data_IF_802772664241
#
_entry.id   IF_802772664241
#
_cell.length_a   1.000
_cell.length_b   1.000
_cell.length_c   1.000
_cell.angle_alpha   90.00
_cell.angle_beta   90.00
_cell.angle_gamma   90.00
#
_symmetry.space_group_name_H-M   'P 1'
#
loop_
_entity.id
_entity.type
_entity.pdbx_description
1 polymer ?
#
# COMPACT_ATOMS: atom_id res chain seq x y z
N UNK A 1 -46.30 -0.84 59.65
CA UNK A 1 -45.73 0.13 58.32
C UNK A 1 -44.34 -0.27 57.95
N UNK A 2 -44.50 -1.18 57.02
CA UNK A 2 -43.16 -1.64 56.25
C UNK A 2 -43.10 -2.62 55.52
N UNK A 3 -44.01 -2.28 54.08
CA UNK A 3 -44.61 -3.08 53.00
C UNK A 3 -45.21 -2.20 51.77
N UNK A 4 -44.81 -1.14 51.77
CA UNK A 4 -44.88 0.39 50.51
C UNK A 4 -44.01 0.98 50.19
N UNK A 5 -42.11 0.53 50.34
CA UNK A 5 -41.27 1.00 49.36
C UNK A 5 -40.86 0.52 48.92
N UNK A 6 -40.62 -1.11 48.31
CA UNK A 6 -40.04 -2.07 47.71
C UNK A 6 -40.75 -1.98 46.04
N UNK A 7 -41.96 -1.41 46.08
CA UNK A 7 -42.44 -1.38 44.39
C UNK A 7 -42.14 -0.75 43.24
N UNK A 8 -41.32 0.83 43.26
CA UNK A 8 -41.17 2.17 43.02
C UNK A 8 -39.56 2.11 42.76
N UNK A 9 -39.37 1.09 42.76
CA UNK A 9 -37.67 0.81 42.13
C UNK A 9 -37.25 0.04 41.13
N UNK A 10 -38.53 -0.55 40.66
CA UNK A 10 -38.22 -1.65 39.77
C UNK A 10 -38.89 -1.61 37.86
N UNK A 11 -39.57 -0.23 37.96
CA UNK A 11 -39.98 0.38 36.77
C UNK A 11 -39.22 1.36 36.13
N UNK A 12 -38.13 1.72 35.97
CA UNK A 12 -37.12 2.28 35.64
C UNK A 12 -36.05 2.12 34.47
N UNK A 13 -35.93 0.55 34.92
CA UNK A 13 -35.23 -0.42 33.90
C UNK A 13 -35.39 -1.09 32.75
N UNK A 14 -36.83 -0.57 32.33
CA UNK A 14 -37.08 -1.40 30.44
C UNK A 14 -36.92 0.24 29.94
N UNK A 15 -35.99 0.35 29.39
CA UNK A 15 -35.85 1.34 28.27
C UNK A 15 -35.33 0.27 27.10
N UNK A 16 -36.12 0.77 25.92
CA UNK A 16 -36.28 0.14 25.18
C UNK A 16 -34.75 0.98 23.67
N UNK A 17 -34.17 0.67 23.81
CA UNK A 17 -32.97 0.97 23.15
C UNK A 17 -31.79 0.00 22.54
N UNK A 18 -32.04 -1.09 22.37
CA UNK A 18 -31.11 -2.38 21.75
C UNK A 18 -31.57 -2.28 20.51
N UNK A 19 -32.58 -2.03 19.58
CA UNK A 19 -32.93 -2.24 18.29
C UNK A 19 -32.28 -1.75 17.54
N UNK A 20 -32.14 -0.41 17.31
CA UNK A 20 -31.99 1.01 15.92
C UNK A 20 -30.73 1.27 15.92
N UNK A 21 -29.70 0.03 15.90
CA UNK A 21 -28.35 0.34 15.92
C UNK A 21 -27.64 -0.32 14.53
N UNK A 22 -28.27 -1.22 14.14
CA UNK A 22 -28.12 -2.66 13.09
C UNK A 22 -28.41 -1.24 12.27
N UNK A 23 -29.32 -1.32 11.56
CA UNK A 23 -30.50 -1.27 10.59
C UNK A 23 -29.36 0.38 9.34
N UNK A 24 -29.11 1.40 10.50
CA UNK A 24 -28.69 2.43 9.92
C UNK A 24 -26.84 2.59 9.69
N UNK A 25 -26.22 1.25 10.12
CA UNK A 25 -24.88 0.62 9.06
C UNK A 25 -24.87 -0.10 8.40
N UNK A 26 -26.19 -0.96 7.75
CA UNK A 26 -25.91 -1.78 6.66
C UNK A 26 -26.37 -0.70 5.37
N UNK A 27 -27.49 -0.32 6.24
CA UNK A 27 -27.47 1.09 4.05
C UNK A 27 -26.59 1.76 3.60
N UNK A 28 -25.40 1.94 4.37
CA UNK A 28 -23.93 2.89 3.85
C UNK A 28 -23.45 1.40 3.58
N UNK A 29 -23.20 0.18 3.65
CA UNK A 29 -22.29 -0.62 3.36
C UNK A 29 -22.66 -1.29 1.69
N UNK A 30 -24.12 -1.69 1.49
CA UNK A 30 -24.84 -1.60 0.52
C UNK A 30 -24.43 -1.01 -0.87
N UNK A 31 -24.43 0.39 -0.80
CA UNK A 31 -23.70 0.78 -2.16
C UNK A 31 -22.49 0.19 -2.15
N UNK A 32 -21.54 0.41 -1.42
CA UNK A 32 -19.96 -0.14 -1.78
C UNK A 32 -19.39 -1.48 -1.89
N UNK A 33 -20.69 -2.32 -1.40
CA UNK A 33 -20.32 -3.65 -1.57
C UNK A 33 -21.05 -3.77 -3.19
N UNK A 34 -22.02 -3.03 -3.64
CA UNK A 34 -22.93 -2.80 -5.06
C UNK A 34 -21.31 -2.56 -6.28
N UNK A 35 -21.11 -1.34 -5.44
CA UNK A 35 -19.78 -0.43 -6.39
C UNK A 35 -18.54 -1.40 -6.55
N UNK A 36 -17.82 -2.49 -5.18
CA UNK A 36 -16.70 -3.37 -5.33
C UNK A 36 -17.72 -4.31 -6.13
N UNK A 37 -18.59 -5.36 -6.33
CA UNK A 37 -19.10 -6.22 -7.41
C UNK A 37 -18.89 -5.63 -9.02
N UNK A 38 -19.62 -4.34 -9.20
CA UNK A 38 -19.86 -4.14 -10.20
C UNK A 38 -18.07 -3.42 -11.04
N UNK A 39 -17.32 -2.91 -9.67
CA UNK A 39 -16.31 -2.71 -10.77
C UNK A 39 -15.60 -3.89 -10.50
N UNK A 40 -15.17 -4.93 -9.99
CA UNK A 40 -14.40 -6.06 -10.28
C UNK A 40 -15.27 -7.25 -11.43
N UNK A 41 -16.39 -7.01 -11.86
CA UNK A 41 -17.14 -7.53 -12.54
C UNK A 41 -16.75 -6.57 -13.87
N UNK A 42 -16.34 -5.12 -14.30
CA UNK A 42 -15.90 -4.62 -15.66
C UNK A 42 -14.45 -5.18 -14.84
N UNK A 43 -13.35 -5.14 -14.25
CA UNK A 43 -11.70 -5.55 -14.33
C UNK A 43 -11.97 -7.18 -14.69
N UNK A 44 -12.60 -8.07 -14.39
CA UNK A 44 -12.49 -9.55 -15.36
C UNK A 44 -13.01 -9.47 -16.64
N UNK A 45 -14.21 -8.47 -17.06
CA UNK A 45 -14.66 -8.31 -18.49
C UNK A 45 -13.11 -7.86 -18.91
N UNK A 46 -12.72 -6.75 -18.56
CA UNK A 46 -11.17 -6.08 -19.14
C UNK A 46 -10.36 -7.53 -19.57
N UNK A 47 -10.02 -8.56 -18.37
CA UNK A 47 -8.84 -9.34 -18.04
C UNK A 47 -9.19 -10.37 -19.18
N UNK A 48 -10.91 -10.85 -19.41
CA UNK A 48 -11.42 -11.85 -20.38
C UNK A 48 -11.10 -10.96 -21.75
N UNK A 49 -11.52 -9.71 -21.95
CA UNK A 49 -10.84 -9.12 -23.55
C UNK A 49 -9.12 -8.47 -23.70
N UNK A 50 -8.64 -9.11 -22.65
CA UNK A 50 -6.91 -8.46 -22.95
C UNK A 50 -6.47 -8.17 -24.08
N UNK A 51 -6.74 -9.23 -24.55
CA UNK A 51 -6.24 -9.66 -26.28
C UNK A 51 -6.53 -8.21 -27.00
N UNK A 52 -7.79 -7.30 -27.16
CA UNK A 52 -7.67 -6.04 -27.68
C UNK A 52 -6.01 -5.13 -27.53
N UNK A 53 -5.96 -4.57 -28.28
CA UNK A 53 -4.22 -3.41 -28.76
C UNK A 53 -4.50 -2.54 -27.36
N UNK A 54 -5.75 -1.96 -27.21
CA UNK A 54 -5.41 -0.96 -25.77
C UNK A 54 -5.43 -1.43 -24.83
N UNK A 55 -5.73 -2.56 -24.89
CA UNK A 55 -5.69 -3.76 -23.29
C UNK A 55 -4.23 -4.66 -23.42
N UNK A 56 -3.25 -4.10 -23.78
CA UNK A 56 -1.90 -4.54 -24.21
C UNK A 56 -1.95 -5.73 -24.36
N UNK A 57 -2.52 -6.52 -25.78
CA UNK A 57 -2.13 -7.48 -26.59
C UNK A 57 -2.02 -9.13 -25.55
N UNK A 58 -2.83 -8.81 -24.72
CA UNK A 58 -2.50 -10.35 -23.61
C UNK A 58 -1.64 -9.82 -22.83
N UNK A 59 -0.53 -9.18 -23.06
CA UNK A 59 1.12 -9.13 -22.13
C UNK A 59 0.20 -9.01 -20.70
N UNK A 60 -0.45 -8.57 -20.25
CA UNK A 60 -1.10 -8.46 -18.59
C UNK A 60 -1.01 -9.81 -18.05
N UNK A 61 -2.40 -10.55 -18.71
CA UNK A 61 -2.31 -11.91 -18.77
C UNK A 61 -1.11 -12.74 -18.44
N UNK A 62 -0.81 -12.62 -19.76
CA UNK A 62 0.91 -13.55 -20.26
C UNK A 62 1.46 -13.54 -18.93
N UNK A 63 2.05 -12.92 -18.00
CA UNK A 63 2.65 -12.65 -16.86
C UNK A 63 2.30 -14.29 -15.63
N UNK A 64 0.91 -14.17 -15.44
CA UNK A 64 0.54 -15.23 -14.68
C UNK A 64 0.92 -16.49 -15.51
N UNK A 65 -0.02 -16.50 -16.45
CA UNK A 65 -0.20 -18.23 -16.98
C UNK A 65 1.06 -18.63 -17.62
N UNK A 66 2.49 -17.40 -18.00
CA UNK A 66 3.53 -17.90 -18.26
C UNK A 66 4.79 -18.13 -17.65
N UNK A 67 4.68 -16.48 -16.77
CA UNK A 67 6.19 -16.38 -15.95
C UNK A 67 5.85 -16.88 -14.57
N UNK A 68 4.90 -16.54 -13.64
CA UNK A 68 4.27 -17.56 -12.74
C UNK A 68 4.05 -18.83 -12.41
N UNK A 69 3.32 -19.11 -14.07
CA UNK A 69 3.28 -20.81 -13.81
C UNK A 69 4.79 -21.74 -13.93
N UNK A 70 5.27 -20.81 -14.65
CA UNK A 70 6.57 -21.27 -15.03
C UNK A 70 7.40 -21.53 -13.39
N UNK A 71 7.42 -20.14 -12.86
CA UNK A 71 8.00 -20.45 -11.66
C UNK A 71 7.06 -21.38 -10.20
N UNK A 72 5.81 -21.31 -10.24
CA UNK A 72 4.98 -22.17 -10.00
C UNK A 72 5.38 -23.92 -10.44
N UNK A 73 5.97 -24.10 -11.47
CA UNK A 73 6.08 -25.25 -11.73
C UNK A 73 7.81 -25.81 -11.02
N UNK A 74 8.70 -25.12 -11.00
CA UNK A 74 10.08 -24.82 -9.80
C UNK A 74 9.75 -25.13 -8.56
N UNK A 75 8.86 -24.17 -7.78
CA UNK A 75 8.68 -23.89 -6.55
C UNK A 75 7.85 -25.16 -5.91
N UNK A 76 7.39 -26.21 -7.05
CA UNK A 76 6.52 -27.43 -6.88
C UNK A 76 7.52 -28.07 -6.39
N UNK A 77 8.62 -27.84 -7.56
CA UNK A 77 10.01 -29.45 -6.99
C UNK A 77 10.51 -29.01 -5.94
N UNK A 78 10.47 -27.60 -5.03
CA UNK A 78 10.87 -27.70 -3.90
C UNK A 78 12.11 -26.87 -3.65
N UNK A 79 12.33 -26.07 -5.20
CA UNK A 79 13.25 -24.93 -5.31
C UNK A 79 12.99 -23.66 -5.70
N UNK A 80 13.68 -22.67 -5.49
CA UNK A 80 13.65 -21.29 -5.79
C UNK A 80 14.00 -21.06 -7.09
N UNK A 81 14.43 -20.03 -8.43
CA UNK A 81 14.67 -20.53 -9.83
C UNK A 81 15.49 -19.61 -9.31
N UNK A 82 17.12 -20.45 -8.60
CA UNK A 82 18.25 -19.24 -8.27
C UNK A 82 19.00 -19.50 -9.71
N UNK A 83 18.99 -19.52 -10.63
CA UNK A 83 19.32 -19.52 -12.04
C UNK A 83 18.46 -18.61 -13.05
N UNK A 84 17.28 -18.28 -12.75
CA UNK A 84 16.36 -17.65 -13.59
C UNK A 84 16.43 -15.91 -12.97
N UNK A 85 17.03 -15.23 -14.22
CA UNK A 85 17.62 -13.72 -13.67
C UNK A 85 15.78 -13.04 -13.77
N UNK A 86 15.52 -13.36 -13.87
CA UNK A 86 13.27 -12.96 -13.77
C UNK A 86 13.04 -13.36 -12.50
N UNK A 87 13.51 -14.08 -11.83
CA UNK A 87 13.37 -14.52 -10.11
C UNK A 87 13.99 -13.00 -9.80
N UNK A 88 12.82 -11.95 -9.04
CA UNK A 88 13.29 -11.03 -8.54
C UNK A 88 12.83 -10.72 -7.09
N UNK A 89 12.11 -11.53 -6.64
CA UNK A 89 11.35 -11.81 -5.29
C UNK A 89 11.81 -12.42 -4.05
N UNK A 90 11.77 -11.57 -2.88
CA UNK A 90 11.65 -12.45 -1.81
C UNK A 90 11.24 -13.71 -1.36
N UNK A 91 11.65 -14.88 -0.80
CA UNK A 91 10.99 -15.83 -0.23
C UNK A 91 9.34 -16.04 -0.22
N UNK A 92 9.07 -15.00 0.53
CA UNK A 92 7.51 -15.00 0.86
C UNK A 92 6.42 -15.23 -0.61
N UNK A 93 6.75 -14.45 -1.04
CA UNK A 93 6.55 -15.01 -2.98
C UNK A 93 6.04 -16.14 -3.71
N UNK A 94 7.21 -17.26 -2.86
CA UNK A 94 7.06 -18.67 -3.24
C UNK A 94 5.74 -19.42 -2.67
N UNK A 95 5.02 -18.97 -1.60
CA UNK A 95 4.03 -19.39 -1.11
C UNK A 95 2.73 -18.87 -2.04
N UNK A 96 2.73 -17.70 -2.05
CA UNK A 96 1.58 -16.75 -2.46
C UNK A 96 1.48 -17.57 -4.57
N UNK A 97 2.65 -18.09 -5.05
CA UNK A 97 3.09 -18.43 -6.18
C UNK A 97 2.48 -19.80 -6.48
N UNK A 98 2.63 -20.96 -5.27
CA UNK A 98 2.36 -21.77 -5.34
C UNK A 98 0.41 -22.16 -4.30
N UNK A 99 0.33 -20.59 -4.07
CA UNK A 99 -1.47 -20.69 -3.56
C UNK A 99 -2.55 -21.25 -4.54
N UNK A 100 -2.29 -20.88 -6.12
CA UNK A 100 -3.17 -21.50 -7.04
C UNK A 100 -3.69 -23.11 -6.58
N UNK A 101 -2.34 -23.59 -6.57
CA UNK A 101 -2.83 -25.66 -5.59
C UNK A 101 -4.17 -25.49 -5.02
N UNK A 102 -4.41 -24.42 -4.31
CA UNK A 102 -5.67 -24.46 -3.12
C UNK A 102 -6.77 -24.80 -3.80
N UNK A 103 -6.89 -24.16 -4.75
CA UNK A 103 -8.14 -24.87 -5.42
C UNK A 103 -8.11 -25.19 -7.06
N UNK A 104 -7.57 -26.96 -6.69
CA UNK A 104 -7.57 -27.93 -7.95
C UNK A 104 -8.81 -28.00 -9.14
N UNK A 105 -9.92 -27.29 -8.93
CA UNK A 105 -11.17 -27.16 -9.87
C UNK A 105 -10.67 -26.24 -10.99
N UNK A 106 -9.42 -25.61 -10.71
CA UNK A 106 -9.89 -24.14 -11.53
C UNK A 106 -8.15 -24.47 -12.21
N UNK A 107 -7.62 -23.87 -13.71
CA UNK A 107 -6.76 -23.46 -13.80
C UNK A 107 -5.80 -22.61 -13.29
N UNK A 108 -4.35 -22.69 -13.72
CA UNK A 108 -3.46 -21.86 -12.37
C UNK A 108 -4.34 -20.67 -12.34
N UNK A 109 -4.24 -20.38 -14.03
CA UNK A 109 -4.80 -18.50 -13.94
C UNK A 109 -5.86 -17.93 -13.25
N UNK A 110 -6.94 -18.86 -13.32
CA UNK A 110 -8.14 -19.04 -12.63
C UNK A 110 -8.18 -18.67 -11.11
N UNK A 111 -7.38 -19.54 -10.85
CA UNK A 111 -7.36 -19.99 -9.30
C UNK A 111 -6.36 -18.31 -9.02
N UNK A 112 -5.38 -18.32 -9.14
CA UNK A 112 -4.33 -16.48 -9.47
C UNK A 112 -5.03 -15.74 -9.05
N UNK A 113 -6.52 -15.64 -10.36
CA UNK A 113 -7.31 -14.57 -10.55
C UNK A 113 -8.09 -15.11 -9.25
N UNK A 114 -9.05 -15.77 -8.81
CA UNK A 114 -9.86 -15.97 -8.01
C UNK A 114 -9.46 -15.68 -6.52
N UNK A 115 -8.11 -15.83 -5.98
CA UNK A 115 -7.41 -16.02 -4.90
C UNK A 115 -7.01 -14.35 -4.63
N UNK A 116 -6.40 -13.41 -5.74
CA UNK A 116 -6.31 -12.51 -6.19
C UNK A 116 -7.53 -11.77 -5.56
N UNK A 117 -8.58 -11.77 -6.40
CA UNK A 117 -10.21 -11.41 -5.87
C UNK A 117 -10.60 -11.72 -4.18
N UNK A 118 -9.98 -12.81 -3.71
CA UNK A 118 -10.44 -12.70 -2.44
C UNK A 118 -10.06 -11.92 -1.48
N UNK A 119 -8.22 -11.83 -1.76
CA UNK A 119 -7.95 -10.79 -0.97
C UNK A 119 -8.18 -9.29 -1.09
N UNK A 120 -8.68 -9.03 -2.31
CA UNK A 120 -8.77 -7.73 -2.92
C UNK A 120 -10.65 -7.86 -1.89
N UNK A 121 -11.21 -8.69 -1.57
CA UNK A 121 -12.41 -8.31 -1.18
C UNK A 121 -11.82 -8.40 0.66
N UNK A 122 -10.92 -9.08 0.73
CA UNK A 122 -10.30 -9.48 2.65
C UNK A 122 -9.93 -7.36 2.53
N UNK A 123 -9.41 -6.75 1.74
CA UNK A 123 -8.78 -5.48 2.08
C UNK A 123 -10.08 -4.59 2.07
N UNK A 124 -10.93 -4.42 1.04
CA UNK A 124 -12.08 -4.07 1.11
C UNK A 124 -13.20 -4.07 2.52
N UNK A 125 -13.22 -4.98 2.85
CA UNK A 125 -14.08 -5.38 4.21
C UNK A 125 -13.38 -4.97 5.09
N UNK A 126 -11.87 -5.00 5.56
CA UNK A 126 -11.20 -4.33 6.48
C UNK A 126 -11.33 -3.09 6.91
N UNK A 127 -11.08 -2.81 5.09
CA UNK A 127 -11.28 -1.04 5.07
C UNK A 127 -12.62 -0.06 5.29
N UNK A 128 -13.47 -1.01 5.11
CA UNK A 128 -15.22 -1.12 5.51
C UNK A 128 -15.61 -1.04 7.18
N UNK A 129 -14.95 -2.52 7.30
CA UNK A 129 -14.85 -2.40 9.18
C UNK A 129 -14.59 -1.38 9.69
N UNK A 130 -13.04 -0.65 9.46
CA UNK A 130 -12.15 0.18 9.93
C UNK A 130 -13.26 1.58 10.30
N UNK A 131 -13.25 1.78 8.57
CA UNK A 131 -14.14 2.81 8.83
C UNK A 131 -15.88 3.15 9.34
N UNK A 132 -16.45 2.40 9.32
CA UNK A 132 -17.72 2.14 10.05
C UNK A 132 -17.86 2.11 12.11
N UNK A 133 -16.29 2.52 12.30
CA UNK A 133 -15.98 2.87 13.85
C UNK A 133 -16.15 4.63 13.82
N UNK A 134 -16.89 4.64 15.12
CA UNK A 134 -17.11 6.12 15.74
C UNK A 134 -15.87 6.59 15.23
N UNK A 135 -15.92 8.14 14.76
CA UNK A 135 -14.72 9.17 14.74
C UNK A 135 -14.28 8.70 13.29
N UNK A 136 -14.58 7.31 12.53
CA UNK A 136 -13.58 7.00 11.28
C UNK A 136 -14.77 7.48 10.22
N UNK A 137 -13.50 7.36 8.66
CA UNK A 137 -14.68 7.12 7.77
C UNK A 137 -14.28 6.06 7.03
N UNK A 138 -15.77 5.77 5.94
CA UNK A 138 -15.94 4.65 4.71
C UNK A 138 -14.95 5.21 3.44
N UNK A 139 -14.34 6.85 3.13
CA UNK A 139 -13.77 7.21 1.85
C UNK A 139 -12.48 5.99 1.93
N UNK A 140 -11.87 5.20 2.91
CA UNK A 140 -10.40 4.32 2.61
C UNK A 140 -11.68 3.34 2.04
N UNK A 141 -12.51 2.84 2.38
CA UNK A 141 -12.70 1.70 1.66
C UNK A 141 -13.55 2.15 0.09
N UNK A 142 -14.12 2.93 0.01
CA UNK A 142 -14.64 3.35 -1.05
C UNK A 142 -13.87 3.95 -2.23
N UNK A 143 -12.77 4.38 -1.38
CA UNK A 143 -11.11 4.56 -2.25
C UNK A 143 -10.47 3.62 -2.88
N UNK A 144 -10.33 2.33 -1.94
CA UNK A 144 -9.74 1.51 -2.79
C UNK A 144 -10.81 0.77 -3.71
N UNK A 145 -12.06 0.74 -3.18
CA UNK A 145 -13.16 0.06 -4.23
C UNK A 145 -13.82 0.84 -5.72
N UNK A 146 -13.08 2.13 -5.61
CA UNK A 146 -13.26 2.61 -6.86
C UNK A 146 -11.36 3.00 -7.43
N UNK A 147 -10.84 2.80 -6.78
CA UNK A 147 -9.01 3.15 -7.25
C UNK A 147 -8.83 2.20 -7.89
N UNK A 148 -8.75 0.88 -7.45
CA UNK A 148 -8.37 0.01 -8.16
C UNK A 148 -8.53 -0.11 -9.49
N UNK A 149 -9.61 -0.34 -9.96
CA UNK A 149 -10.19 -0.44 -11.28
C UNK A 149 -9.41 0.94 -12.00
N UNK A 150 -8.90 2.11 -11.53
CA UNK A 150 -7.97 2.85 -12.69
C UNK A 150 -7.01 2.04 -13.03
N UNK A 151 -6.55 1.01 -12.73
CA UNK A 151 -5.49 0.20 -13.37
C UNK A 151 -5.88 -0.84 -14.07
N UNK A 152 -7.49 -0.61 -14.53
CA UNK A 152 -7.98 -2.06 -15.27
C UNK A 152 -7.89 -3.13 -14.92
N UNK A 153 -7.51 -4.08 -15.39
CA UNK A 153 -7.40 -5.49 -15.19
C UNK A 153 -6.18 -5.78 -14.72
N UNK A 154 -4.83 -4.76 -14.72
CA UNK A 154 -3.02 -5.29 -14.03
C UNK A 154 -3.25 -5.95 -12.47
N UNK A 155 -4.54 -5.37 -12.24
CA UNK A 155 -4.53 -5.65 -10.59
C UNK A 155 -4.68 -7.55 -10.27
N UNK A 156 -5.10 -7.60 -11.14
CA UNK A 156 -5.50 -9.20 -11.12
C UNK A 156 -4.65 -10.11 -11.43
N UNK A 157 -3.64 -9.90 -12.46
CA UNK A 157 -2.87 -10.51 -12.79
C UNK A 157 -1.36 -10.16 -12.39
N UNK A 158 -1.65 -9.76 -11.00
CA UNK A 158 -0.13 -9.55 -10.41
C UNK A 158 -0.53 -9.91 -8.94
N UNK A 159 0.57 -9.75 -8.38
CA UNK A 159 0.12 -10.59 -6.73
C UNK A 159 0.86 -9.16 -5.23
N UNK A 160 0.53 -8.55 -6.08
CA UNK A 160 0.71 -6.89 -5.23
C UNK A 160 -0.56 -6.54 -4.74
N UNK A 161 -1.64 -7.13 -4.72
CA UNK A 161 -2.88 -7.12 -4.08
C UNK A 161 -2.12 -7.73 -2.70
N UNK A 162 -1.96 -8.82 -3.17
CA UNK A 162 -1.44 -9.74 -1.49
C UNK A 162 -0.53 -9.22 -0.62
N UNK A 163 0.49 -8.46 -1.59
CA UNK A 163 1.68 -7.96 -0.42
C UNK A 163 0.80 -6.49 0.18
N UNK A 164 -0.10 -6.01 -0.35
CA UNK A 164 -1.18 -4.49 -0.11
C UNK A 164 -1.79 -5.07 0.77
N UNK A 165 -2.65 -6.55 1.27
CA UNK A 165 -2.96 -6.98 2.09
C UNK A 165 -2.53 -6.88 3.08
N UNK A 166 -1.17 -7.34 3.09
CA UNK A 166 -0.62 -7.27 4.64
C UNK A 166 -0.23 -6.17 5.37
N UNK A 167 0.29 -5.12 3.88
CA UNK A 167 0.25 -3.78 4.71
C UNK A 167 -0.91 -3.06 4.98
N UNK A 168 -1.52 -3.26 4.61
CA UNK A 168 -3.06 -2.72 5.06
C UNK A 168 -3.73 -3.20 6.23
N UNK A 169 -3.36 -4.65 6.40
CA UNK A 169 -4.04 -5.42 7.76
C UNK A 169 -3.02 -4.90 8.87
N UNK A 170 -1.50 -4.69 8.83
CA UNK A 170 -0.74 -4.41 9.49
C UNK A 170 -0.89 -3.35 10.24
N UNK A 171 -1.19 -2.03 9.20
CA UNK A 171 -1.80 -0.96 10.06
C UNK A 171 -2.83 -0.69 10.14
N UNK A 172 -3.95 -0.96 9.98
CA UNK A 172 -4.91 -1.77 10.80
C UNK A 172 -4.87 -2.32 12.27
N UNK A 173 -4.13 -3.43 11.98
CA UNK A 173 -4.05 -4.10 13.60
C UNK A 173 -2.82 -3.35 14.62
N UNK A 174 -2.20 -2.70 13.97
CA UNK A 174 -1.33 -1.92 14.79
C UNK A 174 -1.66 -1.26 16.41
N UNK A 175 -3.26 -0.49 15.68
CA UNK A 175 -2.91 -0.02 17.41
C UNK A 175 -3.76 -0.84 18.19
N UNK A 176 -4.03 -1.81 18.14
CA UNK A 176 -5.18 -3.24 18.64
C UNK A 176 -3.74 -3.82 19.05
N UNK A 177 -3.61 -4.31 18.39
CA UNK A 177 -1.96 -5.82 18.62
C UNK A 177 -0.49 -4.87 17.61
N UNK A 178 -0.08 -4.24 18.50
CA UNK A 178 0.94 -3.98 18.36
C UNK A 178 1.89 -5.68 17.18
N UNK A 179 2.12 -6.81 18.33
CA UNK A 179 2.23 -7.70 17.84
C UNK A 179 1.72 -8.23 16.49
N UNK A 180 0.37 -8.27 15.99
CA UNK A 180 -0.32 -8.96 15.22
C UNK A 180 0.30 -7.70 13.69
N UNK A 181 0.25 -6.14 13.96
CA UNK A 181 0.59 -5.25 13.14
C UNK A 181 2.36 -5.44 12.62
N UNK A 182 3.32 -6.41 13.52
CA UNK A 182 4.57 -6.24 13.11
C UNK A 182 4.87 -7.55 12.66
N UNK A 183 3.60 -8.99 12.89
CA UNK A 183 3.77 -10.44 12.29
C UNK A 183 3.51 -9.98 10.57
N UNK A 184 2.38 -9.35 10.56
CA UNK A 184 1.73 -8.95 9.66
C UNK A 184 2.83 -7.84 8.49
N UNK A 185 3.61 -7.00 8.86
CA UNK A 185 4.31 -6.58 8.30
C UNK A 185 5.73 -7.56 7.85
N UNK A 186 5.70 -8.17 8.45
CA UNK A 186 7.22 -8.72 7.84
C UNK A 186 6.83 -10.24 7.05
N UNK A 187 5.74 -10.56 7.14
CA UNK A 187 5.23 -11.65 6.46
C UNK A 187 5.16 -11.38 4.67
N UNK A 188 4.00 -9.90 4.57
CA UNK A 188 4.36 -8.61 4.03
C UNK A 188 5.75 -8.51 2.87
N UNK A 189 6.40 -8.34 3.95
CA UNK A 189 8.21 -8.14 3.93
C UNK A 189 9.23 -9.40 3.05
N UNK A 190 8.38 -10.25 3.25
CA UNK A 190 9.10 -11.31 2.64
C UNK A 190 8.30 -11.79 1.45
N UNK A 191 7.16 -11.41 1.17
CA UNK A 191 6.41 -11.36 -0.09
C UNK A 191 6.87 -10.29 -1.04
N UNK A 192 7.25 -8.79 0.01
CA UNK A 192 7.84 -7.87 -1.16
C UNK A 192 8.34 -7.00 -0.26
N UNK A 193 9.50 -6.61 -0.68
CA UNK A 193 10.31 -5.44 0.81
C UNK A 193 9.62 -4.81 1.76
N UNK A 194 8.59 -3.39 0.40
CA UNK A 194 8.07 -2.97 1.07
C UNK A 194 7.24 -2.26 2.35
N UNK A 195 6.53 -3.51 2.59
CA UNK A 195 5.65 -3.79 3.52
C UNK A 195 6.52 -3.23 4.60
N UNK A 196 7.59 -3.50 5.21
CA UNK A 196 8.53 -3.43 6.03
C UNK A 196 8.07 -1.94 6.36
N UNK A 197 8.34 -1.51 5.51
CA UNK A 197 8.14 0.33 5.78
C UNK A 197 7.27 0.83 6.29
N UNK A 198 5.90 0.32 6.60
CA UNK A 198 4.47 0.84 7.29
C UNK A 198 5.09 0.80 8.63
N UNK A 199 5.94 0.65 9.43
CA UNK A 199 6.36 0.14 10.75
C UNK A 199 7.11 1.64 11.12
N UNK A 200 7.24 1.91 10.37
CA UNK A 200 8.20 3.50 10.53
C UNK A 200 7.51 4.36 11.16
N UNK A 201 6.18 4.26 11.33
CA UNK A 201 5.12 5.15 11.53
C UNK A 201 4.98 4.95 12.94
N UNK A 202 5.23 3.74 13.33
CA UNK A 202 4.41 3.41 14.85
C UNK A 202 4.77 3.86 16.20
N UNK A 203 3.79 4.32 16.61
CA UNK A 203 3.87 5.30 17.79
C UNK A 203 5.08 5.05 18.55
N UNK A 204 5.88 6.16 19.13
CA UNK A 204 7.43 5.55 19.89
C UNK A 204 6.85 4.49 21.21
N UNK A 205 7.94 3.94 22.06
CA UNK A 205 7.78 3.23 23.33
C UNK A 205 7.39 2.22 23.06
N UNK A 206 6.57 1.08 24.04
CA UNK A 206 6.26 -0.36 23.54
C UNK A 206 6.12 -0.73 22.41
N UNK A 207 4.72 -0.13 21.70
CA UNK A 207 4.43 -0.23 20.41
C UNK A 207 5.29 -0.23 19.57
N UNK A 208 6.23 0.26 19.07
CA UNK A 208 7.60 0.49 18.16
C UNK A 208 7.99 -0.85 18.83
N UNK A 209 8.73 -1.00 19.99
CA UNK A 209 9.45 -2.11 20.13
C UNK A 209 8.85 -3.17 20.19
N UNK A 210 7.20 -3.47 20.56
CA UNK A 210 6.71 -4.96 19.94
C UNK A 210 6.49 -5.35 19.17
N UNK A 211 6.28 -4.31 18.38
CA UNK A 211 5.79 -4.19 16.23
C UNK A 211 7.02 -4.86 15.58
N UNK A 212 8.16 -4.21 15.90
CA UNK A 212 9.64 -4.75 15.27
C UNK A 212 10.19 -6.07 15.76
N UNK A 213 9.86 -6.45 17.18
CA UNK A 213 9.98 -7.79 17.78
C UNK A 213 9.67 -8.81 17.44
N UNK A 214 8.06 -8.29 17.38
CA UNK A 214 7.35 -9.80 16.63
C UNK A 214 7.61 -9.78 14.78
N UNK A 215 7.84 -8.82 14.16
CA UNK A 215 8.51 -8.56 13.11
C UNK A 215 9.47 -9.39 12.69
N UNK A 216 10.46 -8.94 13.23
CA UNK A 216 12.30 -9.93 13.66
C UNK A 216 11.60 -11.19 13.69
N UNK A 217 10.76 -11.39 15.02
CA UNK A 217 10.83 -13.04 14.98
C UNK A 217 9.46 -13.89 13.74
N UNK A 218 8.69 -13.03 13.46
CA UNK A 218 7.81 -13.65 12.18
C UNK A 218 8.85 -14.30 11.48
N UNK A 219 9.86 -12.63 10.77
CA UNK A 219 10.53 -13.06 9.65
C UNK A 219 11.30 -14.58 9.56
N UNK A 220 12.37 -14.35 11.03
CA UNK A 220 13.56 -15.30 11.29
C UNK A 220 12.39 -16.62 10.95
N UNK A 221 11.20 -16.65 11.82
CA UNK A 221 10.48 -18.09 12.06
C UNK A 221 10.28 -18.52 10.39
N UNK A 222 9.58 -17.40 9.68
CA UNK A 222 8.76 -17.57 7.88
C UNK A 222 10.17 -18.26 7.13
N UNK A 223 11.15 -17.39 7.42
CA UNK A 223 12.38 -17.46 6.79
C UNK A 223 13.32 -18.79 6.90
N UNK A 224 13.30 -19.77 7.84
CA UNK A 224 14.04 -20.43 8.52
C UNK A 224 12.74 -21.59 7.86
N UNK A 225 11.47 -21.64 7.83
CA UNK A 225 10.67 -22.05 7.42
C UNK A 225 10.44 -22.44 6.00
N UNK A 226 10.51 -21.12 5.16
CA UNK A 226 11.42 -21.47 3.92
C UNK A 226 12.33 -21.57 3.38
N UNK A 227 13.48 -21.70 4.16
CA UNK A 227 14.72 -22.35 3.78
C UNK A 227 15.10 -23.37 4.19
N UNK A 228 13.56 -24.13 5.32
CA UNK A 228 13.66 -26.04 5.64
C UNK A 228 12.98 -26.11 3.83
N UNK A 229 12.14 -26.00 3.93
CA UNK A 229 11.04 -26.12 2.55
C UNK A 229 11.55 -26.50 1.35
N UNK A 230 12.63 -25.39 1.22
CA UNK A 230 13.17 -24.75 -0.14
C UNK A 230 14.25 -25.05 -0.55
N UNK A 231 15.09 -25.27 -1.32
CA UNK A 231 16.10 -24.88 -1.56
C UNK A 231 16.67 -23.62 -2.45
N UNK A 232 17.50 -22.73 -2.22
CA UNK A 232 18.01 -21.39 -2.59
C UNK A 232 17.24 -20.61 -2.13
N UNK A 233 16.65 -20.00 -0.72
CA UNK A 233 15.65 -19.47 -1.05
C UNK A 233 15.63 -17.65 -0.70
N UNK A 234 17.42 -18.01 -0.76
CA UNK A 234 18.17 -15.88 -1.00
C UNK A 234 18.43 -15.86 -2.23
N UNK A 235 18.22 -16.71 -3.53
CA UNK A 235 18.81 -16.42 -4.60
C UNK A 235 18.35 -15.40 -5.32
N UNK A 236 17.15 -14.41 -5.15
CA UNK A 236 16.89 -13.05 -5.39
C UNK A 236 18.09 -12.12 -5.24
N UNK A 237 18.86 -12.00 -3.90
CA UNK A 237 19.73 -11.46 -3.35
C UNK A 237 20.78 -10.98 -4.35
N UNK A 238 21.07 -11.90 -5.22
CA UNK A 238 22.42 -12.18 -5.91
C UNK A 238 21.56 -11.17 -7.44
N UNK A 239 20.43 -11.69 -7.64
CA UNK A 239 19.98 -10.53 -8.99
C UNK A 239 19.70 -9.32 -8.75
N UNK A 240 19.37 -9.06 -7.76
CA UNK A 240 19.34 -7.43 -7.50
C UNK A 240 20.66 -6.74 -7.87
N UNK A 241 21.70 -7.24 -7.89
CA UNK A 241 23.30 -6.80 -8.34
C UNK A 241 23.50 -6.58 -9.16
N UNK A 242 23.18 -6.72 -10.02
CA UNK A 242 23.11 -6.58 -12.19
C UNK A 242 21.70 -5.77 -12.54
N UNK A 243 21.11 -5.33 -11.84
CA UNK A 243 19.40 -4.50 -12.01
C UNK A 243 20.57 -2.95 -12.67
N UNK A 244 19.75 -2.90 -13.86
CA UNK A 244 20.12 -1.18 -14.46
C UNK A 244 18.61 -0.29 -14.03
N UNK A 245 17.99 0.38 -15.13
CA UNK A 245 17.53 1.69 -14.87
C UNK A 245 15.91 0.68 -15.62
N UNK A 246 14.90 0.81 -15.04
CA UNK A 246 13.72 0.09 -15.87
C UNK A 246 13.38 1.43 -16.57
N UNK A 247 12.42 1.33 -17.84
CA UNK A 247 12.00 2.75 -18.53
C UNK A 247 10.72 3.33 -17.93
N UNK A 248 10.03 2.92 -16.98
CA UNK A 248 8.98 3.58 -16.28
C UNK A 248 9.59 4.32 -15.21
N UNK A 249 11.16 4.39 -14.53
CA UNK A 249 11.55 5.14 -13.26
C UNK A 249 11.58 6.60 -13.70
N UNK A 250 11.88 7.56 -12.36
CA UNK A 250 12.35 8.46 -12.37
C UNK A 250 13.31 8.65 -13.43
N UNK A 251 14.45 7.55 -12.75
CA UNK A 251 15.65 7.74 -13.89
C UNK A 251 15.54 7.19 -15.34
N UNK A 252 14.67 6.12 -15.18
CA UNK A 252 14.13 6.19 -16.86
C UNK A 252 13.50 7.00 -17.71
N UNK A 253 12.95 7.91 -17.10
CA UNK A 253 12.31 9.36 -17.71
C UNK A 253 13.41 10.26 -17.89
N UNK A 254 13.94 10.44 -17.46
CA UNK A 254 15.14 11.38 -18.28
C UNK A 254 16.21 10.68 -19.13
N UNK A 255 16.79 9.34 -19.14
CA UNK A 255 17.39 8.85 -19.59
C UNK A 255 16.68 8.40 -21.57
N UNK A 256 15.05 8.52 -21.04
CA UNK A 256 14.18 8.50 -22.30
C UNK A 256 14.24 9.58 -23.07
N UNK A 257 14.32 10.67 -22.69
CA UNK A 257 14.31 12.63 -22.80
C UNK A 257 15.90 12.66 -23.27
N UNK A 258 16.50 11.84 -23.11
CA UNK A 258 18.27 12.12 -23.75
C UNK A 258 18.23 11.53 -24.74
N UNK A 259 17.23 10.39 -25.26
CA UNK A 259 17.62 10.03 -26.39
C UNK A 259 17.11 10.98 -27.70
N UNK A 260 16.31 12.14 -27.65
CA UNK A 260 15.83 12.87 -28.36
C UNK A 260 17.39 14.15 -28.29
N UNK A 261 18.20 14.38 -27.38
CA UNK A 261 19.30 14.85 -27.10
C UNK A 261 20.48 14.27 -27.90
N UNK A 262 20.63 12.69 -28.24
CA UNK A 262 21.71 12.44 -29.01
C UNK A 262 21.98 10.86 -28.37
N UNK A 263 21.66 10.81 -26.94
CA UNK A 263 22.00 9.76 -26.25
C UNK A 263 21.94 8.44 -27.20
N UNK A 264 23.09 7.54 -26.87
CA UNK A 264 23.15 6.12 -27.91
C UNK A 264 22.99 4.97 -27.08
N UNK A 265 21.73 5.28 -26.12
CA UNK A 265 21.44 4.02 -25.22
C UNK A 265 20.14 3.41 -26.08
N UNK A 266 19.84 2.22 -25.66
CA UNK A 266 18.66 1.45 -26.13
C UNK A 266 18.15 0.92 -24.95
N UNK A 267 17.17 0.47 -25.25
CA UNK A 267 15.84 0.04 -24.22
C UNK A 267 16.12 -2.01 -24.62
N UNK A 268 16.37 -2.77 -23.67
CA UNK A 268 16.23 -4.10 -23.67
C UNK A 268 15.84 -4.84 -22.29
N UNK A 269 14.68 -5.79 -22.91
CA UNK A 269 14.17 -6.62 -21.62
C UNK A 269 15.11 -7.63 -20.81
N UNK A 270 15.62 -7.70 -19.52
CA UNK A 270 16.00 -7.63 -18.96
C UNK A 270 15.07 -7.63 -17.49
N UNK A 271 15.88 -8.89 -16.43
CA UNK A 271 15.36 -9.10 -15.56
C UNK A 271 13.96 -8.87 -15.13
N UNK A 272 12.87 -9.53 -16.20
CA UNK A 272 11.21 -9.43 -16.16
C UNK A 272 10.71 -7.92 -16.72
N UNK A 273 11.37 -6.69 -17.14
CA UNK A 273 11.71 -5.57 -16.95
C UNK A 273 11.99 -5.05 -18.47
N UNK A 274 11.12 -3.90 -19.12
CA UNK A 274 12.24 -3.04 -19.99
C UNK A 274 13.39 -2.03 -19.56
N UNK A 275 15.12 -2.24 -19.73
CA UNK A 275 15.34 -1.39 -19.04
C UNK A 275 16.89 -0.46 -19.88
N UNK A 276 16.79 0.51 -19.51
CA UNK A 276 18.09 0.78 -20.35
C UNK A 276 19.28 0.45 -20.44
N UNK A 277 19.72 0.63 -21.76
CA UNK A 277 21.34 -0.12 -21.70
C UNK A 277 22.37 0.78 -22.48
N UNK A 278 23.15 1.35 -22.09
CA UNK A 278 24.52 2.26 -22.75
C UNK A 278 24.92 3.17 -21.90
N UNK A 279 25.87 4.28 -22.11
CA UNK A 279 26.65 4.70 -21.38
C UNK A 279 25.57 5.62 -20.00
N UNK A 280 26.64 5.78 -19.03
CA UNK A 280 26.08 6.64 -17.71
C UNK A 280 24.69 6.21 -17.44
N UNK A 281 23.93 5.17 -18.08
CA UNK A 281 22.84 4.11 -17.19
C UNK A 281 23.11 3.58 -15.66
N UNK A 282 24.75 3.33 -15.16
CA UNK A 282 25.12 2.48 -13.99
C UNK A 282 24.83 4.03 -12.95
N UNK A 283 25.54 5.14 -13.59
CA UNK A 283 25.30 6.22 -12.97
C UNK A 283 24.14 6.70 -12.46
N UNK A 284 22.95 6.98 -13.57
CA UNK A 284 21.47 7.26 -13.11
C UNK A 284 20.73 5.94 -12.01
N UNK A 285 21.66 4.77 -12.48
CA UNK A 285 21.18 3.55 -11.18
C UNK A 285 21.97 3.69 -9.88
N UNK A 286 23.18 4.44 -10.04
CA UNK A 286 23.69 4.60 -8.31
C UNK A 286 23.18 5.71 -8.14
N UNK A 287 22.53 7.05 -8.70
CA UNK A 287 22.17 8.09 -8.40
C UNK A 287 20.61 7.60 -7.42
N UNK A 288 20.33 6.93 -8.14
CA UNK A 288 18.21 6.07 -7.71
C UNK A 288 19.07 5.33 -6.03
N UNK A 289 20.00 5.08 -5.98
CA UNK A 289 20.60 4.01 -4.40
C UNK A 289 20.80 5.18 -3.54
N UNK A 290 21.44 6.17 -4.24
CA UNK A 290 21.55 7.10 -3.43
C UNK A 290 20.98 8.09 -2.53
N UNK A 291 19.64 8.56 -3.74
CA UNK A 291 18.44 9.32 -3.59
C UNK A 291 17.40 8.43 -2.32
N UNK A 292 17.43 7.06 -2.95
CA UNK A 292 16.98 6.11 -2.36
C UNK A 292 17.31 6.41 -0.36
N UNK A 293 18.90 5.91 0.06
CA UNK A 293 19.22 6.06 0.88
C UNK A 293 18.91 7.61 1.64
N UNK A 294 19.12 8.48 1.12
CA UNK A 294 19.01 10.31 1.26
C UNK A 294 17.24 10.17 1.88
N UNK A 295 16.53 9.34 1.18
CA UNK A 295 15.14 9.55 1.60
C UNK A 295 15.23 8.99 2.75
N UNK A 296 15.24 7.34 2.82
CA UNK A 296 15.62 6.71 4.34
C UNK A 296 16.17 7.61 5.55
N UNK A 297 16.91 8.44 5.02
CA UNK A 297 17.85 8.85 6.20
C UNK A 297 16.56 10.20 6.91
N UNK A 298 15.80 11.09 5.36
CA UNK A 298 15.07 12.23 6.08
C UNK A 298 13.96 11.44 6.49
N UNK A 299 13.59 10.24 6.20
CA UNK A 299 12.25 9.58 7.17
C UNK A 299 12.86 8.72 9.01
N UNK A 300 13.89 8.98 8.67
CA UNK A 300 15.03 8.92 10.35
C UNK A 300 14.55 10.10 11.22
N UNK A 301 15.06 11.22 10.24
CA UNK A 301 15.43 12.27 10.60
C UNK A 301 13.94 13.03 11.21
N UNK A 302 12.95 12.55 10.27
CA UNK A 302 11.57 12.95 10.70
C UNK A 302 10.94 12.25 11.72
N UNK A 303 11.35 11.30 11.88
CA UNK A 303 10.98 10.16 13.17
C UNK A 303 11.82 10.81 14.34
N UNK A 304 13.19 10.64 14.38
CA UNK A 304 13.15 11.65 15.70
C UNK A 304 13.03 12.96 15.56
N UNK A 305 12.69 13.76 15.07
CA UNK A 305 12.33 15.03 15.25
C UNK A 305 10.59 15.52 15.55
N UNK A 306 10.10 14.41 15.20
CA UNK A 306 8.21 14.29 15.62
C UNK A 306 8.38 14.55 17.02
N UNK A 307 7.29 15.26 17.51
CA UNK A 307 7.23 15.63 18.98
C UNK A 307 5.28 15.18 19.16
N UNK A 308 4.68 15.42 17.82
CA UNK A 308 3.26 14.95 17.71
C UNK A 308 2.89 13.43 17.35
N UNK A 309 2.23 12.94 18.08
CA UNK A 309 1.89 11.27 17.10
C UNK A 309 -0.17 11.34 17.50
N UNK A 310 -0.35 11.67 16.52
CA UNK A 310 -1.55 11.51 16.03
C UNK A 310 -2.21 9.81 15.79
N UNK A 311 -3.37 9.38 15.93
CA UNK A 311 -4.85 8.48 15.58
C UNK A 311 -3.68 8.31 13.76
N UNK A 312 -3.75 9.42 13.07
CA UNK A 312 -3.06 9.36 11.61
C UNK A 312 -1.93 9.11 11.32
N UNK A 313 -1.23 9.32 12.42
CA UNK A 313 0.58 9.39 11.91
C UNK A 313 0.98 8.06 10.94
N UNK A 314 0.99 6.65 12.12
CA UNK A 314 1.39 5.90 11.77
C UNK A 314 0.73 5.28 10.07
N UNK A 315 -0.48 5.99 9.57
CA UNK A 315 -0.79 5.68 8.12
C UNK A 315 -0.30 6.38 7.17
N UNK A 316 -0.53 8.04 7.54
CA UNK A 316 0.51 9.12 6.94
C UNK A 316 1.33 8.78 7.11
N UNK A 317 2.03 8.40 7.94
CA UNK A 317 4.08 8.00 7.75
C UNK A 317 4.16 6.61 6.83
N UNK A 318 3.46 5.73 6.71
CA UNK A 318 3.59 4.53 5.81
C UNK A 318 3.23 5.02 4.34
N UNK A 319 2.64 5.85 4.26
CA UNK A 319 1.95 6.37 2.72
C UNK A 319 3.45 7.26 2.64
N UNK A 320 4.21 8.05 3.17
CA UNK A 320 4.85 8.79 2.86
C UNK A 320 6.20 8.14 2.37
N UNK A 321 6.28 6.89 3.73
CA UNK A 321 7.69 6.08 3.03
C UNK A 321 7.33 5.18 1.82
N UNK A 322 6.60 4.88 1.27
CA UNK A 322 6.48 3.85 0.59
C UNK A 322 6.65 5.06 -0.76
N UNK A 323 6.02 6.02 -0.94
CA UNK A 323 6.35 7.37 -1.73
C UNK A 323 7.34 7.19 -2.45
N UNK A 324 8.41 7.88 -1.30
CA UNK A 324 9.33 8.10 -1.46
C UNK A 324 10.32 6.85 -2.05
N UNK A 325 9.93 5.80 -1.41
CA UNK A 325 10.76 4.42 -1.61
C UNK A 325 10.14 3.96 -3.31
N UNK A 326 9.25 4.62 -3.98
CA UNK A 326 9.11 4.31 -5.53
C UNK A 326 9.58 5.51 -6.35
N UNK A 327 9.63 6.55 -5.50
CA UNK A 327 9.82 7.92 -6.50
C UNK A 327 11.44 7.62 -6.85
N UNK A 328 12.50 7.50 -5.90
CA UNK A 328 13.33 7.35 -5.91
C UNK A 328 14.14 5.47 -6.19
N UNK A 329 13.11 4.78 -6.49
CA UNK A 329 13.59 3.64 -7.01
C UNK A 329 14.16 3.47 -8.41
N UNK A 330 15.07 2.52 -8.51
CA UNK A 330 15.40 2.79 -10.38
C UNK A 330 14.50 1.36 -11.18
N UNK A 331 13.56 1.12 -10.53
CA UNK A 331 12.66 0.14 -11.26
C UNK A 331 11.09 0.90 -10.51
N UNK A 332 10.23 1.52 -11.11
CA UNK A 332 8.77 1.48 -11.06
C UNK A 332 7.72 1.01 -11.89
N UNK A 333 6.81 0.07 -11.67
CA UNK A 333 6.21 -0.83 -12.41
C UNK A 333 4.55 -0.46 -12.14
N UNK A 334 3.45 -0.37 -13.18
CA UNK A 334 2.33 -0.07 -13.18
C UNK A 334 1.44 -0.39 -12.11
N UNK A 335 1.90 -1.64 -11.50
CA UNK A 335 1.67 -2.84 -10.15
C UNK A 335 1.56 -2.24 -8.93
N UNK A 336 3.20 -0.97 -8.95
CA UNK A 336 3.54 0.10 -7.50
C UNK A 336 2.26 0.92 -7.24
N UNK A 337 1.34 1.13 -7.85
CA UNK A 337 0.05 2.35 -7.67
C UNK A 337 -0.97 1.20 -7.00
N UNK A 338 -0.61 -0.14 -6.92
CA UNK A 338 -1.41 -0.95 -5.75
C UNK A 338 -1.17 -0.59 -4.48
N UNK A 339 0.14 -0.58 -4.06
CA UNK A 339 0.52 -0.36 -2.83
C UNK A 339 -0.07 1.50 -2.23
N UNK A 340 0.13 2.37 -3.26
CA UNK A 340 -0.02 3.36 -3.18
C UNK A 340 -2.08 3.80 -2.71
N UNK A 341 -2.56 3.09 -3.74
CA UNK A 341 -3.56 3.01 -3.79
C UNK A 341 -4.29 2.47 -2.23
N UNK A 342 -3.91 1.34 -1.58
CA UNK A 342 -4.13 0.70 -0.24
C UNK A 342 -3.78 1.39 0.77
N UNK A 343 -2.96 1.98 0.51
CA UNK A 343 -1.98 3.00 1.90
C UNK A 343 -2.22 4.23 2.33
N UNK A 344 -2.88 4.72 0.80
CA UNK A 344 -4.34 5.83 1.05
C UNK A 344 -5.41 5.66 1.01
N UNK A 345 -6.10 4.61 0.83
CA UNK A 345 -7.25 3.87 1.67
C UNK A 345 -7.68 3.94 3.35
N UNK A 346 -6.24 3.27 3.30
CA UNK A 346 -6.00 3.10 5.16
C UNK A 346 -5.90 4.63 5.54
N UNK A 347 -5.04 5.92 4.71
CA UNK A 347 -5.39 7.04 5.77
C UNK A 347 -6.69 7.25 5.70
N UNK A 348 -7.30 7.57 4.47
CA UNK A 348 -8.42 7.98 4.13
C UNK A 348 -9.63 7.28 5.12
N UNK A 349 -9.31 6.12 6.37
CA UNK A 349 -10.11 5.76 7.33
C UNK A 349 -10.22 6.62 8.63
N UNK A 350 -9.16 7.51 8.57
CA UNK A 350 -8.76 8.50 9.58
C UNK A 350 -9.14 9.71 8.84
N UNK A 351 -9.86 10.82 9.71
CA UNK A 351 -10.55 11.78 9.70
C UNK A 351 -9.75 12.85 9.75
N UNK A 352 -8.50 12.52 10.50
CA UNK A 352 -6.99 13.29 11.14
C UNK A 352 -6.30 13.41 10.25
N UNK A 353 -5.98 12.64 9.27
CA UNK A 353 -5.11 12.34 7.96
C UNK A 353 -4.93 13.45 7.12
N UNK A 354 -3.77 13.72 6.76
CA UNK A 354 -3.39 14.97 6.03
C UNK A 354 -2.96 14.63 4.73
N UNK A 355 -3.10 13.27 4.46
CA UNK A 355 -2.96 12.46 3.04
C UNK A 355 -4.36 13.19 2.16
N UNK A 356 -5.27 13.29 2.77
CA UNK A 356 -6.68 13.82 1.27
C UNK A 356 -5.89 13.97 0.38
N UNK A 357 -4.88 15.26 -0.57
CA UNK A 357 -5.08 15.88 -1.15
C UNK A 357 -3.75 14.23 -2.25
N UNK A 358 -2.88 13.81 -1.45
CA UNK A 358 -1.98 13.30 -1.99
C UNK A 358 -2.68 12.00 -2.48
N UNK A 359 -3.96 11.37 -1.99
CA UNK A 359 -4.30 10.47 -2.19
C UNK A 359 -5.52 10.72 -3.90
N UNK A 360 -5.82 12.09 -4.08
CA UNK A 360 -6.30 12.39 -5.17
C UNK A 360 -4.96 12.58 -6.36
N UNK A 361 -3.82 12.97 -5.89
CA UNK A 361 -2.50 12.43 -6.88
C UNK A 361 -2.30 11.35 -7.19
N UNK A 362 -2.32 10.41 -6.24
CA UNK A 362 -1.71 8.83 -6.92
C UNK A 362 -3.25 8.32 -7.36
N UNK A 363 -4.54 8.54 -7.25
CA UNK A 363 -5.92 8.26 -8.21
C UNK A 363 -5.24 8.99 -9.54
N UNK A 364 -5.08 10.37 -9.57
CA UNK A 364 -4.51 11.12 -11.26
C UNK A 364 -3.37 10.06 -11.68
N UNK A 365 -2.04 9.64 -10.77
CA UNK A 365 -1.01 9.16 -11.67
C UNK A 365 -1.05 7.62 -11.65
N UNK A 366 -2.28 6.81 -11.29
CA UNK A 366 -3.45 5.77 -11.77
C UNK A 366 -3.95 5.86 -12.69
N UNK A 367 -4.58 6.52 -13.57
CA UNK A 367 -5.20 7.11 -14.71
C UNK A 367 -4.03 7.05 -15.44
N UNK A 368 -3.12 8.16 -15.38
CA UNK A 368 -1.81 8.17 -16.30
C UNK A 368 -0.87 6.60 -16.57
N UNK A 369 -0.86 6.19 -15.46
CA UNK A 369 -0.17 5.02 -15.10
C UNK A 369 -0.56 4.01 -16.31
N UNK A 370 -2.26 4.13 -16.57
CA UNK A 370 -2.88 2.78 -17.20
C UNK A 370 -2.99 3.28 -18.84
N UNK A 371 -2.60 4.48 -19.41
CA UNK A 371 -2.59 5.31 -20.60
C UNK A 371 -0.45 4.68 -21.01
N UNK A 372 0.29 4.96 -19.79
CA UNK A 372 1.31 4.40 -20.56
C UNK A 372 1.50 2.87 -20.57
N UNK A 373 0.87 2.53 -19.53
CA UNK A 373 0.91 0.63 -19.59
C UNK A 373 -0.55 0.08 -18.92
N UNK A 374 -1.38 -0.95 -19.90
CA UNK A 374 -0.90 -1.10 -20.82
C UNK A 374 -0.72 -0.74 -22.73
N UNK A 375 -1.66 0.55 -22.72
CA UNK A 375 -2.40 0.75 -23.41
C UNK A 375 -1.43 1.99 -24.64
N UNK A 376 -0.47 2.61 -24.17
CA UNK A 376 0.61 3.28 -25.08
C UNK A 376 2.01 2.86 -24.64
N UNK A 377 2.23 1.44 -24.43
CA UNK A 377 3.48 0.74 -23.78
C UNK A 377 4.42 0.92 -24.81
N UNK A 378 4.15 0.58 -26.09
CA UNK A 378 5.22 0.66 -27.32
C UNK A 378 5.39 1.88 -27.57
N UNK A 379 4.97 2.93 -27.11
CA UNK A 379 5.77 4.58 -27.36
C UNK A 379 6.28 4.66 -26.57
N UNK A 380 6.24 4.32 -25.21
CA UNK A 380 6.92 4.58 -23.79
C UNK A 380 7.89 3.45 -24.28
N UNK A 381 7.90 2.17 -25.05
CA UNK A 381 9.03 1.70 -24.68
C UNK A 381 10.43 1.89 -25.98
N UNK A 382 9.85 2.32 -27.27
CA UNK A 382 10.32 3.45 -28.26
C UNK A 382 10.47 4.56 -27.95
N UNK A 383 10.58 5.55 -26.80
CA UNK A 383 11.10 6.60 -26.41
C UNK A 383 10.81 7.98 -27.05
N UNK A 384 9.37 7.60 -27.23
CA UNK A 384 8.61 8.37 -28.89
C UNK A 384 8.43 10.05 -27.68
N UNK A 385 8.60 10.88 -28.36
CA UNK A 385 7.67 12.21 -27.49
C UNK A 385 6.57 11.93 -27.20
N UNK A 386 5.52 11.02 -27.23
CA UNK A 386 4.30 11.14 -26.22
C UNK A 386 4.19 9.98 -25.39
N UNK A 387 5.69 8.94 -25.51
CA UNK A 387 6.31 8.54 -24.79
C UNK A 387 6.56 8.81 -23.35
N UNK A 388 7.56 9.79 -23.84
CA UNK A 388 8.13 10.69 -22.49
C UNK A 388 7.15 11.42 -21.79
N UNK A 389 6.39 12.24 -22.79
CA UNK A 389 5.56 13.44 -21.89
C UNK A 389 5.00 12.31 -21.06
N UNK A 390 4.04 11.03 -21.64
CA UNK A 390 3.30 10.37 -20.54
C UNK A 390 4.09 9.69 -19.56
N UNK A 391 5.08 9.85 -19.56
CA UNK A 391 5.97 8.64 -18.69
C UNK A 391 6.17 10.29 -17.31
N UNK A 392 6.59 11.46 -17.80
CA UNK A 392 7.11 12.94 -17.45
C UNK A 392 5.79 13.45 -16.09
N UNK A 393 4.49 13.36 -16.96
CA UNK A 393 3.30 13.06 -15.99
C UNK A 393 2.86 12.86 -15.04
N UNK A 394 3.26 11.21 -15.48
CA UNK A 394 3.01 10.25 -14.17
C UNK A 394 3.80 10.14 -13.52
N UNK A 395 5.16 10.56 -13.56
CA UNK A 395 6.30 10.90 -12.64
C UNK A 395 6.07 11.84 -11.65
N UNK A 396 6.01 12.59 -12.85
CA UNK A 396 5.76 14.62 -11.99
C UNK A 396 4.79 14.26 -10.67
N UNK A 397 3.56 13.58 -11.39
CA UNK A 397 2.45 13.65 -10.44
C UNK A 397 2.75 12.60 -8.78
N UNK A 398 3.67 11.54 -9.17
CA UNK A 398 4.16 10.77 -7.98
C UNK A 398 4.93 11.41 -7.19
N UNK A 399 6.25 12.30 -8.14
CA UNK A 399 7.06 13.01 -7.27
C UNK A 399 6.23 14.21 -6.33
N UNK A 400 4.98 14.84 -7.14
CA UNK A 400 4.78 15.80 -6.09
C UNK A 400 3.58 15.21 -5.13
N UNK A 401 3.02 14.33 -5.16
CA UNK A 401 2.71 13.04 -4.04
C UNK A 401 3.90 12.75 -3.06
N UNK A 402 4.58 12.39 -3.00
CA UNK A 402 5.81 12.21 -2.23
C UNK A 402 6.44 13.25 -1.47
N UNK A 403 6.84 14.45 -1.96
CA UNK A 403 7.03 15.68 -1.43
C UNK A 403 6.03 16.22 -0.72
N UNK A 404 4.42 16.51 -1.32
CA UNK A 404 3.57 16.94 -0.39
C UNK A 404 3.13 16.11 0.88
N UNK A 405 3.06 14.69 0.84
CA UNK A 405 3.05 13.88 1.94
C UNK A 405 3.89 14.10 2.42
N UNK A 406 5.51 13.72 2.39
CA UNK A 406 6.53 14.78 4.09
C UNK A 406 6.46 15.49 4.13
N UNK A 407 5.89 16.54 3.43
CA UNK A 407 5.70 17.72 4.14
C UNK A 407 4.27 17.86 5.16
N UNK A 408 3.52 17.39 4.48
CA UNK A 408 2.22 17.49 5.26
C UNK A 408 2.65 16.91 6.42
N UNK A 409 2.98 15.28 6.40
CA UNK A 409 3.38 14.46 7.58
C UNK A 409 4.35 15.02 8.57
N UNK A 410 5.54 16.05 7.86
CA UNK A 410 6.37 16.74 8.73
C UNK A 410 5.33 17.79 9.90
N UNK A 411 5.28 18.56 9.01
CA UNK A 411 4.02 19.63 9.43
C UNK A 411 3.37 19.21 10.91
N UNK A 412 2.56 17.94 10.21
CA UNK A 412 0.99 17.65 11.33
C UNK A 412 2.32 16.81 12.73
N UNK A 413 3.39 17.00 12.47
CA UNK A 413 3.83 16.32 13.72
C UNK A 413 4.82 17.12 14.22
N UNK A 414 5.15 18.09 13.91
CA UNK A 414 6.27 19.09 14.33
C UNK A 414 5.20 20.28 15.47
N UNK A 415 4.17 20.31 15.33
CA UNK A 415 3.28 21.46 15.75
C UNK A 415 3.30 21.33 17.21
N UNK A 416 3.43 21.68 18.62
CA UNK A 416 2.79 21.52 19.49
C UNK A 416 1.65 21.29 19.81
N UNK A 417 1.00 20.66 20.58
CA UNK A 417 -0.37 20.93 21.15
C UNK A 417 -0.61 22.57 21.93
N UNK A 418 -1.78 23.17 21.15
CA UNK A 418 -2.17 24.10 21.53
C UNK A 418 -2.03 23.98 22.92
N UNK A 419 -1.53 24.60 24.09
CA UNK A 419 -2.40 24.43 25.41
C UNK A 419 -3.32 25.18 25.76
N UNK A 420 -4.02 24.38 25.71
CA UNK A 420 -5.70 24.82 26.18
C UNK A 420 -5.16 25.80 27.40
N UNK A 421 -5.48 27.18 27.38
CA UNK A 421 -5.50 28.05 28.19
C UNK A 421 -6.16 27.78 29.30
N UNK A 422 -6.27 27.31 30.58
CA UNK A 422 -6.98 27.12 31.56
C UNK A 422 -7.89 28.51 31.55
N UNK A 423 -8.99 28.05 31.53
CA UNK A 423 -10.54 29.11 31.51
C UNK A 423 -10.01 29.68 32.38
N UNK A 424 -10.37 31.54 32.74
CA UNK A 424 -10.06 32.19 33.93
C UNK A 424 -11.10 31.56 34.50
N UNK A 425 -10.65 31.05 35.98
CA UNK A 425 -11.33 30.93 36.86
C UNK A 425 -12.55 32.19 37.58
N UNK A 426 -13.41 32.00 36.94
CA UNK A 426 -14.44 33.23 37.26
C UNK A 426 -15.63 33.53 38.32
N UNK A 427 -15.61 31.90 38.90
CA UNK A 427 -16.15 31.59 40.48
C UNK A 427 -15.37 32.71 41.55
N UNK A 428 -14.37 33.21 41.84
CA UNK A 428 -14.74 34.26 43.21
C UNK A 428 -15.37 35.64 42.17
N UNK A 429 -16.48 35.69 43.34
CA UNK A 429 -17.39 35.79 43.94
C UNK A 429 -16.26 36.97 44.99
N UNK A 430 -16.22 38.04 45.44
CA UNK A 430 -16.01 38.43 46.34
C UNK A 430 -17.02 38.56 47.60
N UNK A 431 -16.57 37.91 48.50
CA UNK A 431 -17.30 37.98 50.18
C UNK A 431 -17.55 39.48 50.62
N UNK A 432 -18.69 39.78 50.38
CA UNK A 432 -18.76 41.24 51.14
C UNK A 432 -18.60 41.35 52.63
N UNK A 433 -18.19 41.96 52.64
CA UNK A 433 -17.75 42.26 54.79
C UNK A 433 -19.21 43.16 54.83
N UNK A 434 -19.93 41.78 55.65
CA UNK A 434 -20.70 42.52 56.60
C UNK A 434 -20.30 43.55 57.63
N UNK A 435 -20.20 44.19 58.15
CA UNK A 435 -19.67 45.47 59.30
C UNK A 435 -21.30 45.55 60.07
N UNK A 436 -20.78 45.21 61.67
CA UNK A 436 -22.14 45.50 62.50
C UNK A 436 -21.78 46.72 63.12
N UNK A 437 -23.01 47.77 63.11
CA UNK A 437 -23.55 48.37 63.77
C UNK A 437 -24.56 48.39 64.27
#
# INVERSE_FOLDING_TARGET
>A
MSAFRAFHVLRVMQSPRAHTRTTTGAHRLLPLAAAWLLTRALMLWLLAHNTHPLLGRGAVAREVWKLYHHWYMTLAHGAFPAHDALWQYPPGAGPVLLSPALLPGLTYFQSFVALTLAVDALIALALARAGSRPGRSLHGAAYWTLGLPLLLHVPLARYDVQATAFAVLSLLALRRSPRAGGVLAALGALVKVWPALVLLGAPRGRTTRSAWTWAAAAAAVAGLALAAAFRNPLAFVRQQGGRGVQIESFGGTVLSFATHAGWPGTVRYQYGSLEFTGPHVAAVAHLSLVLSAAAFALLVLWRVRARRWTPATPYDAALSAVLLFTVTSRVISPQYLVWLLGLAAVCLTSRQTTQRPVAALIAAAAVVSVVAYPTLYHLVASCTWTGCVVMFVRNGLLGVAAVLSLARLWRSTRSPTPHTTPEPDTHRLPRGTLSPS
#
